data_IF_590371095411
#
_entry.id   IF_590371095411
#
_cell.length_a   1.000
_cell.length_b   1.000
_cell.length_c   1.000
_cell.angle_alpha   90.00
_cell.angle_beta   90.00
_cell.angle_gamma   90.00
#
_symmetry.space_group_name_H-M   'P 1'
#
loop_
_entity.id
_entity.type
_entity.pdbx_description
1 polymer ?
#
# COMPACT_ATOMS: atom_id res chain seq x y z
N UNK A 1 -47.47 34.05 -8.29
CA UNK A 1 -47.20 32.90 -7.40
C UNK A 1 -46.28 32.04 -7.97
N UNK A 2 -46.85 30.85 -8.56
CA UNK A 2 -46.43 29.77 -9.56
C UNK A 2 -44.69 30.37 -10.14
N UNK A 3 -44.47 31.42 -10.73
CA UNK A 3 -43.33 32.21 -11.53
C UNK A 3 -42.10 32.15 -10.36
N UNK A 4 -42.32 32.83 -9.38
CA UNK A 4 -41.18 32.83 -8.41
C UNK A 4 -41.05 31.80 -7.49
N UNK A 5 -41.79 30.78 -7.36
CA UNK A 5 -41.46 29.13 -6.82
C UNK A 5 -40.62 28.61 -8.08
N UNK A 6 -41.14 28.56 -9.15
CA UNK A 6 -40.28 28.15 -10.22
C UNK A 6 -39.08 28.49 -10.51
N UNK A 7 -37.88 29.67 -10.36
CA UNK A 7 -37.18 30.57 -10.04
C UNK A 7 -36.35 30.01 -9.23
N UNK A 8 -37.09 30.03 -7.67
CA UNK A 8 -36.37 29.60 -6.44
C UNK A 8 -35.86 28.45 -6.75
N UNK A 9 -36.41 27.15 -7.01
CA UNK A 9 -36.85 25.76 -7.25
C UNK A 9 -35.20 25.88 -8.42
N UNK A 10 -35.59 26.31 -9.52
CA UNK A 10 -33.97 26.38 -10.49
C UNK A 10 -32.89 26.61 -10.00
N UNK A 11 -33.15 27.86 -9.36
CA UNK A 11 -31.78 27.94 -8.39
C UNK A 11 -31.33 27.35 -7.41
N UNK A 12 -31.84 26.71 -6.37
CA UNK A 12 -31.76 25.75 -5.53
C UNK A 12 -31.22 24.31 -6.21
N UNK A 13 -32.10 23.52 -7.52
CA UNK A 13 -31.46 22.17 -8.01
C UNK A 13 -29.96 22.84 -8.81
N UNK A 14 -29.98 24.16 -9.21
CA UNK A 14 -28.20 24.16 -9.95
C UNK A 14 -27.37 24.58 -8.87
N UNK A 15 -27.93 25.01 -7.79
CA UNK A 15 -26.98 25.09 -6.59
C UNK A 15 -26.68 23.60 -6.26
N UNK A 16 -27.21 23.01 -5.65
CA UNK A 16 -26.91 21.38 -4.86
C UNK A 16 -26.16 20.86 -6.54
N UNK A 17 -26.68 21.10 -7.65
CA UNK A 17 -26.09 20.24 -9.01
C UNK A 17 -24.81 20.41 -9.09
N UNK A 18 -24.49 21.92 -8.82
CA UNK A 18 -23.03 22.44 -9.16
C UNK A 18 -22.28 21.79 -7.92
N UNK A 19 -22.61 21.91 -6.37
CA UNK A 19 -21.96 21.66 -5.15
C UNK A 19 -21.71 20.35 -5.57
N UNK A 20 -22.74 19.19 -5.45
CA UNK A 20 -22.55 17.73 -5.86
C UNK A 20 -21.74 17.45 -7.06
N UNK A 21 -21.75 18.04 -8.33
CA UNK A 21 -20.67 17.90 -8.77
C UNK A 21 -19.58 17.95 -8.76
N UNK A 22 -19.61 18.83 -8.44
CA UNK A 22 -17.74 19.58 -7.81
C UNK A 22 -17.04 18.74 -6.54
N UNK A 23 -17.92 17.70 -5.58
CA UNK A 23 -17.36 16.96 -4.62
C UNK A 23 -17.32 15.84 -5.17
N UNK A 24 -18.09 15.37 -5.87
CA UNK A 24 -18.22 13.95 -6.43
C UNK A 24 -16.85 14.16 -7.44
N UNK A 25 -16.75 15.30 -8.39
CA UNK A 25 -15.61 15.44 -9.50
C UNK A 25 -14.31 15.25 -9.08
N UNK A 26 -14.16 15.98 -7.33
CA UNK A 26 -13.01 16.21 -6.79
C UNK A 26 -12.32 14.49 -6.58
N UNK A 27 -13.71 13.95 -6.04
CA UNK A 27 -13.62 12.21 -5.53
C UNK A 27 -13.41 11.49 -6.33
N UNK A 28 -13.51 11.80 -7.55
CA UNK A 28 -13.00 11.09 -8.33
C UNK A 28 -11.89 11.04 -9.50
N UNK A 29 -11.93 12.14 -9.38
CA UNK A 29 -10.13 13.25 -9.41
C UNK A 29 -9.16 12.00 -9.04
N UNK A 30 -9.30 12.21 -7.59
CA UNK A 30 -7.96 11.62 -6.65
C UNK A 30 -8.32 10.15 -6.68
N UNK A 31 -9.41 9.77 -7.07
CA UNK A 31 -9.76 7.94 -7.00
C UNK A 31 -8.22 7.91 -8.11
N UNK A 32 -9.13 8.50 -9.39
CA UNK A 32 -8.21 8.23 -10.39
C UNK A 32 -6.92 8.27 -10.53
N UNK A 33 -5.94 9.67 -9.87
CA UNK A 33 -4.81 9.61 -9.92
C UNK A 33 -4.24 8.75 -9.12
N UNK A 34 -4.82 8.86 -7.89
CA UNK A 34 -3.96 7.09 -6.80
C UNK A 34 -4.27 6.33 -7.63
N UNK A 35 -4.81 5.70 -8.23
CA UNK A 35 -5.19 4.59 -8.98
C UNK A 35 -4.41 4.37 -9.98
N UNK A 36 -4.07 5.52 -10.70
CA UNK A 36 -2.46 5.80 -11.68
C UNK A 36 -1.72 5.21 -11.25
N UNK A 37 -1.46 5.62 -9.84
CA UNK A 37 -0.10 5.83 -9.16
C UNK A 37 0.24 4.15 -8.74
N UNK A 38 -1.08 3.43 -8.47
CA UNK A 38 -1.11 2.16 -7.93
C UNK A 38 -1.01 1.03 -8.91
N UNK A 39 -0.95 1.63 -10.21
CA UNK A 39 -0.96 0.41 -11.15
C UNK A 39 1.20 0.66 -11.64
N UNK A 40 1.78 1.13 -10.73
CA UNK A 40 2.97 0.68 -10.56
C UNK A 40 4.00 0.93 -9.31
N UNK A 41 2.89 0.27 -8.44
CA UNK A 41 3.18 0.40 -6.92
C UNK A 41 4.37 -0.51 -6.44
N UNK A 42 4.63 -1.65 -7.38
CA UNK A 42 5.75 -2.37 -7.22
C UNK A 42 7.29 -1.86 -7.55
N UNK A 43 6.99 -0.98 -8.32
CA UNK A 43 8.05 -0.13 -9.39
C UNK A 43 8.49 0.58 -8.25
N UNK A 44 7.40 1.42 -8.02
CA UNK A 44 7.36 2.57 -7.11
C UNK A 44 7.98 2.57 -5.82
N UNK A 45 7.59 1.57 -5.21
CA UNK A 45 7.49 0.96 -3.76
C UNK A 45 9.14 0.46 -3.85
N UNK A 46 9.68 0.09 -4.94
CA UNK A 46 11.04 -0.67 -4.96
C UNK A 46 12.10 0.32 -5.12
N UNK A 47 11.66 1.23 -6.08
CA UNK A 47 12.54 2.55 -6.19
C UNK A 47 12.50 2.99 -4.99
N UNK A 48 11.23 3.40 -3.89
CA UNK A 48 11.56 4.71 -2.88
C UNK A 48 12.36 3.25 -1.57
N UNK A 49 12.02 2.38 -2.05
CA UNK A 49 12.84 1.46 -0.72
C UNK A 49 13.62 0.28 -1.38
N UNK A 50 14.53 0.57 -2.36
CA UNK A 50 15.70 0.09 -2.50
C UNK A 50 16.29 -1.04 -1.16
N UNK A 51 16.94 -0.56 -0.07
CA UNK A 51 17.23 -1.14 0.54
C UNK A 51 16.62 -2.61 1.32
N UNK A 52 15.37 -2.46 1.34
CA UNK A 52 14.66 -3.35 1.91
C UNK A 52 13.92 -4.59 0.30
N UNK A 53 13.58 -3.92 -0.31
CA UNK A 53 12.76 -4.87 -2.13
C UNK A 53 13.67 -5.29 -2.59
N UNK A 54 15.44 -4.87 -2.53
CA UNK A 54 16.51 -5.44 -3.96
C UNK A 54 17.24 -6.05 -2.93
N UNK A 55 17.55 -6.99 -3.67
CA UNK A 55 18.81 -8.07 -3.31
C UNK A 55 20.32 -7.31 -3.44
N UNK A 56 20.98 -7.04 -1.93
CA UNK A 56 21.94 -6.47 -1.84
C UNK A 56 23.45 -6.87 -3.22
N UNK A 57 23.26 -7.62 -3.62
CA UNK A 57 24.48 -8.09 -4.69
C UNK A 57 23.86 -8.03 -5.92
N UNK A 58 22.37 -7.19 -6.31
CA UNK A 58 21.47 -7.63 -7.37
C UNK A 58 21.24 -8.80 -7.68
N UNK A 59 21.10 -9.70 -9.03
CA UNK A 59 20.12 -10.95 -9.58
C UNK A 59 21.42 -11.72 -8.98
N UNK A 60 20.39 -13.05 -9.09
CA UNK A 60 21.33 -13.90 -8.12
C UNK A 60 20.86 -15.03 -9.79
N UNK A 61 21.91 -16.23 -9.83
CA UNK A 61 21.48 -17.23 -10.95
C UNK A 61 20.22 -18.23 -10.62
N UNK A 62 19.96 -18.47 -9.16
CA UNK A 62 18.67 -18.79 -8.31
C UNK A 62 18.72 -18.37 -7.33
N UNK A 63 17.43 -18.37 -7.22
CA UNK A 63 17.03 -17.71 -5.81
C UNK A 63 16.92 -18.87 -4.61
N UNK A 64 16.86 -18.59 -3.41
CA UNK A 64 16.68 -19.72 -2.34
C UNK A 64 15.24 -19.42 -2.31
N UNK A 65 15.15 -20.91 -1.74
CA UNK A 65 13.77 -21.54 -1.88
C UNK A 65 12.69 -20.35 -0.78
N UNK A 66 11.33 -20.57 -0.59
CA UNK A 66 10.44 -19.26 0.13
C UNK A 66 10.84 -19.51 2.27
N UNK A 67 11.10 -20.85 2.17
CA UNK A 67 11.36 -21.25 3.53
C UNK A 67 12.75 -20.77 3.71
N UNK A 68 13.70 -20.44 3.40
CA UNK A 68 14.65 -19.47 3.76
C UNK A 68 14.30 -17.89 4.15
N UNK A 69 13.39 -17.66 3.25
CA UNK A 69 12.47 -16.69 3.84
C UNK A 69 11.86 -16.52 4.80
N UNK A 70 11.04 -17.37 5.13
CA UNK A 70 10.31 -17.50 6.38
C UNK A 70 11.25 -17.89 7.71
N UNK A 71 12.28 -18.63 7.09
CA UNK A 71 13.18 -18.88 8.54
C UNK A 71 14.27 -17.35 8.65
N UNK A 72 14.65 -16.24 8.20
CA UNK A 72 15.37 -15.54 8.35
C UNK A 72 13.99 -15.01 9.39
N UNK A 73 13.12 -14.57 8.77
CA UNK A 73 12.06 -14.19 9.70
C UNK A 73 11.58 -14.22 11.38
N UNK A 74 11.26 -15.70 11.05
CA UNK A 74 11.59 -16.86 12.77
C UNK A 74 12.93 -16.64 13.13
N UNK A 75 14.39 -16.25 12.47
CA UNK A 75 14.96 -16.17 13.64
C UNK A 75 14.95 -14.62 14.38
N UNK A 76 14.28 -13.35 13.22
CA UNK A 76 14.59 -12.12 13.27
C UNK A 76 13.60 -11.89 14.58
N UNK A 77 12.58 -12.62 14.42
CA UNK A 77 11.44 -12.76 15.57
C UNK A 77 10.81 -13.77 15.89
N UNK A 78 11.57 -14.61 17.05
CA UNK A 78 11.30 -16.03 17.38
C UNK A 78 9.67 -15.71 17.59
N UNK A 79 8.78 -16.84 17.09
CA UNK A 79 7.24 -16.88 17.52
C UNK A 79 6.58 -16.05 16.57
N UNK A 80 7.34 -15.56 15.64
CA UNK A 80 6.33 -14.68 14.44
C UNK A 80 5.81 -15.57 13.53
N UNK A 81 4.46 -15.44 13.27
CA UNK A 81 3.13 -15.69 12.67
C UNK A 81 3.28 -15.42 11.11
N UNK A 82 3.76 -15.95 10.41
CA UNK A 82 3.43 -15.29 8.65
C UNK A 82 2.62 -15.85 8.36
N UNK A 83 2.33 -14.60 7.56
CA UNK A 83 0.75 -14.49 6.82
C UNK A 83 1.20 -14.63 5.16
N UNK A 84 1.76 -14.00 4.73
CA UNK A 84 1.94 -14.37 3.67
C UNK A 84 3.49 -14.02 3.13
N UNK A 85 4.07 -14.92 1.96
CA UNK A 85 5.84 -14.53 1.53
C UNK A 85 5.14 -14.41 -0.03
N UNK A 86 5.63 -12.88 -0.37
CA UNK A 86 5.71 -12.77 -2.05
C UNK A 86 6.82 -13.09 -2.27
N UNK A 87 7.30 -13.76 -3.93
CA UNK A 87 7.76 -14.14 -4.39
C UNK A 87 8.74 -12.85 -5.02
N UNK A 88 9.82 -12.91 -5.40
CA UNK A 88 10.41 -11.86 -6.37
C UNK A 88 9.99 -11.59 -7.62
N UNK A 89 9.45 -10.61 -8.26
CA UNK A 89 9.14 -10.60 -9.00
C UNK A 89 9.83 -10.15 -10.56
N UNK A 90 11.04 -9.59 -10.38
CA UNK A 90 12.42 -9.24 -11.35
C UNK A 90 13.28 -9.70 -10.84
N UNK A 91 14.18 -9.96 -11.57
CA UNK A 91 15.65 -10.16 -11.55
C UNK A 91 16.23 -8.84 -10.43
N UNK A 92 16.82 -9.59 -9.07
CA UNK A 92 17.35 -8.97 -8.13
C UNK A 92 16.19 -8.23 -7.14
N UNK A 93 15.18 -8.59 -7.61
CA UNK A 93 13.85 -8.34 -5.94
C UNK A 93 14.10 -9.28 -5.17
N UNK A 94 14.02 -8.77 -3.93
CA UNK A 94 14.11 -9.88 -2.89
C UNK A 94 12.31 -10.34 -2.49
N UNK A 95 12.61 -10.99 -1.33
CA UNK A 95 11.13 -12.00 -0.75
C UNK A 95 10.93 -10.63 0.24
N UNK A 96 9.31 -10.71 0.16
CA UNK A 96 8.50 -9.58 0.97
C UNK A 96 7.93 -10.57 1.60
N UNK A 97 7.82 -11.10 3.05
CA UNK A 97 7.28 -11.76 4.29
C UNK A 97 6.56 -10.45 5.30
N UNK A 98 5.55 -11.15 4.88
CA UNK A 98 4.22 -10.58 5.45
C UNK A 98 4.19 -11.19 7.19
N UNK A 99 4.36 -10.60 8.18
CA UNK A 99 3.80 -11.22 9.30
C UNK A 99 3.78 -10.86 10.56
N UNK A 100 2.96 -11.24 11.51
CA UNK A 100 2.80 -10.42 12.80
C UNK A 100 3.89 -11.28 14.05
N UNK A 101 3.65 -10.48 15.14
CA UNK A 101 4.77 -10.47 16.32
C UNK A 101 4.30 -9.45 17.39
N UNK A 102 3.94 -10.10 18.59
CA UNK A 102 3.50 -9.34 19.76
C UNK A 102 4.76 -7.96 20.09
N UNK A 103 6.28 -8.25 19.91
CA UNK A 103 7.25 -7.38 20.66
C UNK A 103 7.33 -6.29 19.41
N UNK A 104 7.37 -6.12 18.01
CA UNK A 104 7.36 -5.20 17.18
C UNK A 104 5.80 -4.70 16.49
N UNK A 105 5.69 -3.40 16.18
CA UNK A 105 4.65 -2.98 15.35
C UNK A 105 5.53 -3.33 13.66
N UNK A 106 6.33 -3.96 13.56
CA UNK A 106 7.16 -4.09 12.37
C UNK A 106 5.92 -5.39 11.69
N UNK A 107 5.69 -5.34 10.49
CA UNK A 107 4.83 -6.26 9.71
C UNK A 107 5.07 -6.68 8.62
N UNK A 108 6.01 -6.03 8.00
CA UNK A 108 6.28 -6.58 6.60
C UNK A 108 8.18 -6.79 6.77
N UNK A 109 8.96 -7.51 6.18
CA UNK A 109 10.34 -7.61 6.14
C UNK A 109 10.48 -7.98 4.59
N UNK A 110 11.54 -7.37 4.15
CA UNK A 110 12.60 -7.43 3.35
C UNK A 110 13.95 -8.95 3.08
N UNK A 111 13.55 -9.45 2.78
CA UNK A 111 14.76 -11.04 2.91
C UNK A 111 15.32 -10.87 1.72
N UNK A 112 16.47 -10.87 1.36
CA UNK A 112 17.41 -11.24 0.44
C UNK A 112 17.64 -12.99 -0.05
N UNK A 113 17.20 -12.70 -1.48
CA UNK A 113 16.50 -13.66 -2.63
C UNK A 113 17.59 -14.75 -2.60
N UNK A 114 19.26 -14.26 -2.79
CA UNK A 114 20.06 -14.97 -3.27
C UNK A 114 20.74 -15.38 -1.62
N UNK A 115 21.10 -14.77 -0.55
CA UNK A 115 21.66 -15.13 0.60
C UNK A 115 20.95 -15.94 2.00
N UNK A 116 19.52 -14.96 1.60
CA UNK A 116 18.90 -14.83 2.66
C UNK A 116 18.52 -14.22 3.82
N UNK A 117 19.35 -13.22 3.68
CA UNK A 117 19.65 -12.48 4.92
C UNK A 117 18.57 -11.38 5.20
N UNK A 118 18.11 -10.85 6.15
CA UNK A 118 17.18 -9.93 6.18
C UNK A 118 17.71 -8.57 6.30
N UNK A 119 16.51 -8.18 4.76
CA UNK A 119 17.31 -6.49 5.07
C UNK A 119 16.63 -5.37 5.49
N UNK A 120 15.79 -5.27 5.78
CA UNK A 120 14.86 -4.05 6.58
C UNK A 120 13.65 -4.85 6.75
N UNK A 121 13.15 -3.93 7.38
CA UNK A 121 11.64 -4.57 8.37
C UNK A 121 10.54 -2.89 8.12
N UNK A 122 9.42 -2.70 8.02
CA UNK A 122 8.55 -2.03 8.34
C UNK A 122 7.11 -2.01 8.66
N UNK A 123 6.48 -1.59 9.52
CA UNK A 123 5.00 -1.25 9.48
C UNK A 123 3.83 -0.97 8.74
N UNK A 124 3.66 -1.40 7.60
CA UNK A 124 2.78 -1.44 6.17
C UNK A 124 1.36 -0.31 7.00
N UNK A 125 1.07 -0.25 8.06
CA UNK A 125 -0.46 0.36 8.82
C UNK A 125 0.06 1.14 8.96
N UNK A 126 1.53 1.53 9.60
CA UNK A 126 1.87 2.91 10.23
C UNK A 126 1.34 4.15 9.12
N UNK A 127 0.94 5.24 9.73
CA UNK A 127 0.10 6.57 9.32
C UNK A 127 1.48 7.54 9.14
N UNK A 128 2.39 7.05 8.19
CA UNK A 128 3.61 8.06 7.88
C UNK A 128 3.52 8.61 6.61
N UNK A 129 4.23 9.80 6.34
CA UNK A 129 4.16 10.64 5.18
C UNK A 129 6.11 10.48 5.09
N UNK A 130 6.25 9.04 4.90
CA UNK A 130 7.76 9.24 4.35
C UNK A 130 8.12 8.19 3.68
N UNK A 131 9.52 7.69 2.55
CA UNK A 131 9.10 6.86 1.79
C UNK A 131 8.96 5.17 2.11
N UNK A 132 9.14 4.96 3.19
CA UNK A 132 8.73 3.15 3.42
C UNK A 132 7.45 2.83 3.68
N UNK A 133 6.33 4.08 3.68
CA UNK A 133 5.00 4.21 4.32
C UNK A 133 4.33 4.68 3.17
N UNK A 134 4.81 5.64 2.02
CA UNK A 134 4.07 6.23 1.18
C UNK A 134 3.24 5.02 0.19
N UNK A 135 3.61 4.21 -0.40
CA UNK A 135 2.74 2.82 -1.12
C UNK A 135 2.05 2.52 -0.34
N UNK A 136 1.99 1.91 0.82
CA UNK A 136 1.13 1.29 1.81
C UNK A 136 0.06 2.36 2.27
N UNK A 137 0.14 3.15 2.21
CA UNK A 137 -0.83 4.35 2.92
C UNK A 137 -1.35 4.83 1.58
N UNK A 138 -1.00 4.99 0.26
CA UNK A 138 -1.14 5.28 -0.61
C UNK A 138 -2.68 4.04 -1.02
N UNK A 139 -2.00 2.84 -1.22
CA UNK A 139 -3.37 1.67 -1.23
C UNK A 139 -4.22 1.53 -0.82
N UNK A 140 -3.74 2.00 0.93
CA UNK A 140 -4.69 2.06 2.16
C UNK A 140 -5.92 3.59 1.99
N UNK A 141 -5.19 4.75 1.51
CA UNK A 141 -6.13 5.50 1.07
C UNK A 141 -7.39 4.95 0.24
N UNK A 142 -6.85 4.82 -0.81
CA UNK A 142 -7.51 4.45 -2.42
C UNK A 142 -8.71 3.29 -1.63
N UNK A 143 -8.26 2.03 -1.30
CA UNK A 143 -9.40 1.07 -0.40
C UNK A 143 -10.08 1.48 -0.08
N UNK A 144 -10.11 2.36 0.86
CA UNK A 144 -10.26 2.59 2.53
C UNK A 144 -11.11 4.05 2.44
N UNK A 145 -10.38 4.94 2.36
CA UNK A 145 -10.52 6.32 2.02
C UNK A 145 -9.83 6.67 3.89
N UNK A 146 -8.50 5.61 4.12
CA UNK A 146 -8.59 5.61 5.72
C UNK A 146 -9.20 5.63 6.51
N UNK A 147 -10.57 4.95 6.63
CA UNK A 147 -11.61 4.74 7.65
C UNK A 147 -11.62 3.37 8.01
N UNK A 148 -10.45 2.35 7.94
CA UNK A 148 -10.23 0.90 8.29
C UNK A 148 -11.35 0.03 7.63
N UNK A 149 -11.71 -0.92 9.10
CA UNK A 149 -12.83 -1.88 8.47
C UNK A 149 -14.05 -1.59 7.92
N UNK A 150 -14.46 -0.29 8.64
CA UNK A 150 -15.57 0.66 7.89
C UNK A 150 -15.71 1.24 6.44
N UNK A 151 -14.51 1.23 6.22
CA UNK A 151 -14.39 1.81 4.63
C UNK A 151 -13.90 0.52 3.76
N UNK A 152 -14.10 -0.71 4.22
CA UNK A 152 -14.08 -1.76 3.25
C UNK A 152 -15.62 -2.44 2.68
N UNK A 153 -16.68 -1.92 3.66
CA UNK A 153 -17.77 -2.34 3.67
C UNK A 153 -18.59 -1.34 2.70
N UNK A 154 -18.14 -0.42 1.73
CA UNK A 154 -18.38 0.57 1.30
C UNK A 154 -18.39 0.61 -0.13
#
# INVERSE_FOLDING_TARGET
MKAKLRKSLRTAVSFLHRWTGLVLGTVLVLAGLSGSLLAFDHELDAWLNAPMLRNAAGACAAPLPPSAAARAVQQAWPGATLAAITLPQAPGASYRVQFTHAATAANEAGVDACTGLLLASRDRDAVALDRAHLMPLLLRWHKTLLQGKTGREV
#
